data_IF_197945314310
#
_entry.id   IF_197945314310
#
_cell.length_a   1.000
_cell.length_b   1.000
_cell.length_c   1.000
_cell.angle_alpha   90.00
_cell.angle_beta   90.00
_cell.angle_gamma   90.00
#
_symmetry.space_group_name_H-M   'P 1'
#
loop_
_entity.id
_entity.type
_entity.pdbx_description
1 polymer ?
#
# COMPACT_ATOMS: atom_id res chain seq x y z
N UNK A 1 19.81 -20.54 -7.96
CA UNK A 1 18.32 -20.20 -9.28
C UNK A 1 18.89 -18.95 -9.50
N UNK A 2 18.56 -18.21 -10.79
CA UNK A 2 18.78 -16.98 -10.98
C UNK A 2 17.20 -16.15 -10.55
N UNK A 3 17.09 -14.90 -10.17
CA UNK A 3 15.96 -14.16 -9.77
C UNK A 3 15.24 -14.30 -11.68
N UNK A 4 15.62 -14.17 -12.53
CA UNK A 4 15.45 -13.79 -13.91
C UNK A 4 14.58 -15.36 -14.32
N UNK A 5 14.94 -16.77 -13.97
CA UNK A 5 14.17 -17.89 -13.91
C UNK A 5 13.22 -18.04 -12.98
N UNK A 6 13.03 -17.85 -11.80
CA UNK A 6 12.23 -17.54 -11.21
C UNK A 6 11.03 -17.10 -11.32
N UNK A 7 11.37 -15.88 -11.94
CA UNK A 7 10.41 -14.98 -12.77
C UNK A 7 9.55 -15.80 -13.91
N UNK A 8 10.43 -16.33 -14.65
CA UNK A 8 9.68 -16.92 -15.57
C UNK A 8 8.69 -18.24 -15.20
N UNK A 9 9.09 -19.09 -14.45
CA UNK A 9 8.49 -20.11 -13.49
C UNK A 9 7.22 -19.81 -13.11
N UNK A 10 7.08 -18.61 -12.59
CA UNK A 10 5.58 -18.12 -11.92
C UNK A 10 4.84 -17.68 -12.73
N UNK A 11 5.59 -17.10 -14.15
CA UNK A 11 4.60 -16.48 -15.29
C UNK A 11 4.13 -17.72 -16.02
N UNK A 12 4.61 -18.56 -16.26
CA UNK A 12 3.96 -19.71 -16.68
C UNK A 12 3.49 -20.39 -15.59
N UNK A 13 3.56 -20.85 -14.36
CA UNK A 13 2.45 -21.23 -13.62
C UNK A 13 1.13 -20.79 -13.71
N UNK A 14 1.21 -19.43 -13.69
CA UNK A 14 0.22 -18.35 -13.78
C UNK A 14 -0.95 -18.89 -15.32
N UNK A 15 0.07 -19.05 -16.31
CA UNK A 15 -0.62 -19.50 -17.40
C UNK A 15 -1.52 -20.63 -17.59
N UNK A 16 -0.73 -21.85 -16.86
CA UNK A 16 -1.77 -22.90 -16.43
C UNK A 16 -2.40 -22.88 -15.59
N UNK A 17 -2.78 -21.88 -14.94
CA UNK A 17 -3.65 -22.36 -13.63
C UNK A 17 -5.09 -22.03 -13.91
N UNK A 18 -5.65 -23.26 -13.56
CA UNK A 18 -7.24 -23.09 -13.84
C UNK A 18 -8.20 -22.61 -12.70
N UNK A 19 -7.55 -21.81 -11.70
CA UNK A 19 -8.69 -21.69 -10.47
C UNK A 19 -7.88 -20.81 -9.92
N UNK A 20 -8.75 -19.77 -9.37
CA UNK A 20 -8.27 -19.18 -8.41
C UNK A 20 -7.21 -19.19 -6.95
N UNK A 21 -7.67 -20.41 -7.13
CA UNK A 21 -6.67 -21.07 -5.82
C UNK A 21 -5.31 -21.59 -6.31
N UNK A 22 -5.46 -22.75 -7.50
CA UNK A 22 -4.32 -22.80 -7.88
C UNK A 22 -3.49 -21.48 -8.22
N UNK A 23 -3.89 -20.16 -8.58
CA UNK A 23 -3.13 -18.60 -8.97
C UNK A 23 -2.68 -18.39 -7.64
N UNK A 24 -3.28 -18.56 -6.55
CA UNK A 24 -2.67 -18.47 -5.09
C UNK A 24 -1.74 -19.04 -4.76
N UNK A 25 -1.81 -20.20 -4.85
CA UNK A 25 -1.01 -21.67 -4.44
C UNK A 25 0.39 -21.37 -5.56
N UNK A 26 0.42 -21.15 -6.48
CA UNK A 26 1.57 -21.40 -7.39
C UNK A 26 2.46 -19.80 -7.46
N UNK A 27 1.50 -19.10 -7.48
CA UNK A 27 1.90 -17.70 -7.68
C UNK A 27 2.09 -16.99 -6.45
N UNK A 28 0.89 -16.37 -5.97
CA UNK A 28 0.68 -15.24 -4.68
C UNK A 28 1.69 -16.12 -3.82
N UNK A 29 1.49 -16.55 -3.28
CA UNK A 29 1.66 -17.17 -2.19
C UNK A 29 3.82 -17.64 -2.34
N UNK A 30 3.82 -18.08 -3.02
CA UNK A 30 5.47 -17.70 -3.12
C UNK A 30 6.11 -16.72 -3.36
N UNK A 31 5.13 -16.33 -3.96
CA UNK A 31 5.95 -14.57 -4.22
C UNK A 31 5.98 -13.77 -2.86
N UNK A 32 4.76 -13.79 -2.09
CA UNK A 32 4.70 -13.30 -0.84
C UNK A 32 5.39 -13.67 -0.02
N UNK A 33 5.97 -14.98 -0.06
CA UNK A 33 6.44 -15.52 0.87
C UNK A 33 7.73 -15.02 0.40
N UNK A 34 8.74 -14.83 -0.36
CA UNK A 34 10.12 -14.33 -0.92
C UNK A 34 10.06 -13.21 -0.98
N UNK A 35 9.16 -12.55 -1.08
CA UNK A 35 8.83 -10.83 -0.69
C UNK A 35 9.39 -10.69 0.85
N UNK A 36 8.59 -11.34 1.59
CA UNK A 36 8.28 -11.32 3.08
C UNK A 36 10.00 -11.85 3.95
N UNK A 37 10.17 -12.60 3.31
CA UNK A 37 11.53 -13.33 3.33
C UNK A 37 12.84 -11.82 3.38
N UNK A 38 12.77 -11.41 2.00
CA UNK A 38 13.49 -10.66 1.92
C UNK A 38 13.39 -9.02 2.85
N UNK A 39 12.25 -8.67 3.18
CA UNK A 39 11.92 -7.52 3.68
C UNK A 39 12.56 -8.05 5.52
N UNK A 40 12.49 -8.97 5.52
CA UNK A 40 13.32 -9.91 7.01
C UNK A 40 14.76 -10.01 7.46
N UNK A 41 15.03 -10.00 6.03
CA UNK A 41 17.08 -9.98 5.81
C UNK A 41 17.33 -9.15 5.97
N UNK A 42 16.52 -7.97 5.09
CA UNK A 42 16.97 -6.59 5.20
C UNK A 42 16.74 -5.81 6.35
N UNK A 43 15.59 -5.92 7.32
CA UNK A 43 15.58 -5.31 8.75
C UNK A 43 16.63 -6.13 9.70
N UNK A 44 17.32 -7.41 8.63
CA UNK A 44 18.37 -8.52 9.94
C UNK A 44 19.50 -7.34 9.56
N UNK A 45 19.91 -7.43 8.37
CA UNK A 45 21.28 -6.79 8.33
C UNK A 45 21.27 -5.28 8.83
N UNK A 46 19.62 -4.49 8.41
CA UNK A 46 19.84 -3.05 8.97
C UNK A 46 19.80 -2.91 10.62
N UNK A 47 19.85 -4.18 11.54
CA UNK A 47 19.53 -4.06 12.81
C UNK A 47 18.38 -3.80 13.23
N UNK A 48 16.87 -3.52 12.34
CA UNK A 48 15.65 -3.31 12.86
C UNK A 48 15.44 -4.45 13.68
N UNK A 49 14.88 -4.04 14.88
CA UNK A 49 13.95 -4.95 16.09
C UNK A 49 12.50 -4.78 15.66
N UNK A 50 12.08 -3.49 14.80
CA UNK A 50 10.42 -3.90 14.70
C UNK A 50 10.43 -3.21 13.25
N UNK A 51 9.11 -3.83 13.07
CA UNK A 51 8.81 -3.46 11.56
C UNK A 51 7.05 -3.39 11.74
N UNK A 52 7.08 -2.08 11.10
CA UNK A 52 5.42 -2.19 11.50
C UNK A 52 4.66 -2.64 9.40
N UNK A 53 3.51 -3.24 9.19
CA UNK A 53 3.02 -3.50 8.35
C UNK A 53 1.67 -2.86 8.38
N UNK A 54 1.41 -2.03 7.20
CA UNK A 54 0.51 -0.61 6.81
C UNK A 54 -1.13 -1.37 6.67
N UNK A 55 -1.57 -0.97 6.80
CA UNK A 55 -3.41 -1.62 6.29
C UNK A 55 -3.01 -0.53 4.76
N UNK A 56 -3.83 -1.20 4.02
CA UNK A 56 -4.82 -2.73 3.79
C UNK A 56 -3.78 -3.71 3.58
N UNK A 57 -3.15 -3.53 2.68
CA UNK A 57 -2.47 -4.58 1.31
C UNK A 57 -1.38 -5.09 2.90
N UNK A 58 -0.54 -4.55 3.80
CA UNK A 58 0.35 -5.13 4.52
C UNK A 58 -0.39 -6.12 5.43
N UNK A 59 -1.26 -6.45 5.21
CA UNK A 59 -2.34 -8.04 6.53
C UNK A 59 -1.52 -8.77 6.26
N UNK A 60 -1.60 -9.48 5.12
CA UNK A 60 -1.16 -10.63 4.45
C UNK A 60 0.58 -10.35 4.94
N UNK A 61 1.24 -9.66 4.83
CA UNK A 61 2.72 -9.56 4.65
C UNK A 61 2.90 -9.95 6.39
N UNK A 62 2.10 -9.12 7.28
CA UNK A 62 2.22 -8.94 8.20
C UNK A 62 1.98 -10.61 9.48
N UNK A 63 1.28 -11.55 8.59
CA UNK A 63 0.85 -12.73 9.19
C UNK A 63 1.88 -13.85 8.45
N UNK A 64 2.57 -13.84 7.23
CA UNK A 64 3.40 -14.32 6.88
C UNK A 64 4.94 -13.87 7.73
N UNK A 65 4.90 -12.20 7.90
CA UNK A 65 6.27 -11.83 8.94
C UNK A 65 6.15 -13.18 10.19
N UNK A 66 5.05 -13.27 10.54
CA UNK A 66 4.94 -13.36 12.39
C UNK A 66 5.69 -15.01 12.14
N UNK A 67 5.07 -15.26 11.04
CA UNK A 67 4.94 -16.82 11.11
C UNK A 67 6.59 -17.49 10.81
N UNK A 68 7.08 -16.29 9.81
CA UNK A 68 8.38 -16.57 9.07
C UNK A 68 9.52 -16.04 10.86
N UNK A 69 8.97 -15.56 11.20
CA UNK A 69 9.81 -14.82 12.64
C UNK A 69 9.76 -16.00 13.35
N UNK A 70 8.70 -16.63 13.76
CA UNK A 70 8.34 -17.49 14.82
C UNK A 70 9.40 -19.02 14.27
N UNK A 71 9.25 -19.23 13.16
CA UNK A 71 10.33 -20.54 12.27
C UNK A 71 11.85 -20.24 12.66
N UNK A 72 12.07 -19.18 12.14
CA UNK A 72 13.38 -18.90 12.15
C UNK A 72 14.15 -18.33 13.45
N UNK A 73 13.03 -18.41 15.00
CA UNK A 73 13.71 -17.82 15.82
C UNK A 73 13.99 -15.95 15.64
N UNK A 74 13.31 -15.83 14.62
CA UNK A 74 14.46 -13.97 14.51
C UNK A 74 13.60 -13.10 15.22
N UNK A 75 14.64 -12.40 16.07
CA UNK A 75 14.46 -10.90 17.13
C UNK A 75 13.82 -9.96 16.66
N UNK A 76 12.85 -10.13 15.76
CA UNK A 76 12.03 -8.94 15.07
C UNK A 76 10.34 -8.99 15.18
N UNK A 77 10.16 -7.72 16.26
CA UNK A 77 8.66 -7.39 16.53
C UNK A 77 7.85 -6.92 15.36
N UNK A 78 7.03 -7.96 15.25
CA UNK A 78 6.08 -7.55 13.35
C UNK A 78 5.03 -6.61 14.12
N UNK A 79 4.37 -5.91 13.76
CA UNK A 79 3.08 -5.18 14.10
C UNK A 79 2.15 -4.34 12.70
N UNK A 80 1.11 -4.79 12.84
CA UNK A 80 0.17 -3.82 12.27
C UNK A 80 -0.22 -2.70 12.17
N UNK A 81 -0.13 -2.23 11.56
CA UNK A 81 -0.64 -0.47 11.83
C UNK A 81 -2.08 -0.36 11.10
N UNK A 82 -3.05 0.29 11.46
CA UNK A 82 -4.23 0.17 10.61
C UNK A 82 -4.01 1.85 10.69
N UNK A 83 -3.72 1.87 9.58
CA UNK A 83 -3.40 3.75 9.08
C UNK A 83 -3.81 3.66 7.44
N UNK A 84 -4.74 4.81 7.05
CA UNK A 84 -4.65 4.80 5.94
C UNK A 84 -4.15 6.08 5.23
N UNK A 85 -4.39 6.41 4.01
CA UNK A 85 -3.23 7.30 3.32
C UNK A 85 -4.34 8.91 3.77
N UNK A 86 -5.09 8.62 3.84
CA UNK A 86 -6.20 9.74 4.16
C UNK A 86 -5.59 10.00 5.85
N UNK A 87 -5.73 9.31 6.77
CA UNK A 87 -4.93 9.80 8.25
C UNK A 87 -3.83 10.18 8.22
N UNK A 88 -3.15 9.85 7.39
CA UNK A 88 -1.47 10.40 7.68
C UNK A 88 -1.67 11.75 6.80
N UNK A 89 -2.29 11.85 5.40
CA UNK A 89 -1.99 12.86 4.93
C UNK A 89 -2.77 14.20 5.20
N UNK A 90 -4.20 13.89 5.92
CA UNK A 90 -4.53 15.14 5.70
C UNK A 90 -3.82 15.83 7.27
N UNK A 91 -3.49 15.25 8.08
CA UNK A 91 -2.41 16.07 9.47
C UNK A 91 -1.26 16.63 8.78
N UNK A 92 -0.49 15.81 7.68
CA UNK A 92 0.64 16.32 6.71
C UNK A 92 -0.17 18.14 6.35
N UNK A 93 -1.00 18.11 5.74
CA UNK A 93 -1.28 19.19 5.14
C UNK A 93 -1.05 19.70 5.98
N UNK A 94 -1.46 20.40 7.06
CA UNK A 94 -1.21 21.51 8.16
C UNK A 94 0.28 21.39 8.50
N UNK A 95 1.75 20.51 8.21
CA UNK A 95 2.85 20.94 7.80
C UNK A 95 3.14 21.18 6.83
N UNK A 96 2.26 20.97 5.59
CA UNK A 96 3.18 21.54 4.17
C UNK A 96 2.48 22.68 3.94
N UNK A 97 1.45 23.74 4.38
CA UNK A 97 0.86 25.01 4.07
C UNK A 97 0.76 24.87 2.47
N UNK A 98 0.48 26.10 1.88
CA UNK A 98 0.58 26.09 0.83
C UNK A 98 0.56 24.41 -0.44
N UNK A 99 2.34 23.99 -0.04
CA UNK A 99 2.45 23.18 -0.84
C UNK A 99 1.63 21.64 -0.74
N UNK A 100 0.85 21.59 0.10
CA UNK A 100 -0.20 20.56 0.49
C UNK A 100 -0.88 20.75 -0.98
N UNK A 101 -1.13 21.88 -1.88
CA UNK A 101 -1.94 21.66 -3.18
C UNK A 101 -1.25 21.05 -4.16
N UNK A 102 -0.16 20.71 -3.88
CA UNK A 102 0.87 20.03 -4.99
C UNK A 102 0.20 18.18 -5.42
N UNK A 103 0.15 17.95 -3.67
CA UNK A 103 -0.29 16.87 -2.88
C UNK A 103 -1.85 16.60 -3.50
N UNK A 104 -2.67 17.38 -3.13
CA UNK A 104 -4.28 17.33 -2.73
C UNK A 104 -4.62 16.98 -4.77
N UNK A 105 -4.15 17.95 -5.38
CA UNK A 105 -4.25 17.73 -7.11
C UNK A 105 -3.19 17.36 -8.17
N UNK A 106 -2.33 15.78 -7.53
CA UNK A 106 -2.02 15.31 -8.26
C UNK A 106 -2.39 14.32 -9.43
N UNK A 107 -2.65 14.77 -10.23
CA UNK A 107 -3.48 13.54 -11.42
C UNK A 107 -3.94 12.54 -11.25
N UNK A 108 -3.95 11.51 -12.07
CA UNK A 108 -4.50 10.66 -12.21
C UNK A 108 -5.72 10.15 -12.86
N UNK A 109 -6.09 8.48 -13.38
CA UNK A 109 -6.86 7.82 -14.24
C UNK A 109 -8.33 8.47 -12.94
N UNK A 110 -9.27 9.07 -13.88
CA UNK A 110 -10.30 9.62 -13.29
C UNK A 110 -10.61 10.60 -12.20
N UNK A 111 -9.88 11.49 -12.13
CA UNK A 111 -9.63 12.82 -11.05
C UNK A 111 -10.68 13.92 -11.66
N UNK A 112 -11.68 13.68 -10.61
CA UNK A 112 -12.66 14.75 -10.62
C UNK A 112 -12.40 15.58 -9.39
N UNK A 113 -13.26 16.49 -9.67
CA UNK A 113 -13.33 17.73 -8.51
C UNK A 113 -13.92 17.07 -7.33
N UNK A 114 -15.04 15.88 -7.59
CA UNK A 114 -15.03 15.90 -6.30
C UNK A 114 -13.87 14.72 -5.19
N UNK A 115 -13.50 13.96 -5.86
CA UNK A 115 -12.13 12.89 -6.07
C UNK A 115 -11.38 13.99 -4.95
N UNK A 116 -10.80 15.51 -5.14
CA UNK A 116 -9.78 16.63 -5.08
C UNK A 116 -10.32 17.27 -3.63
N UNK A 117 -11.51 17.51 -4.03
CA UNK A 117 -12.25 17.81 -2.34
C UNK A 117 -12.11 17.05 -1.32
N UNK A 118 -12.30 15.66 -1.73
CA UNK A 118 -12.20 14.40 -0.49
C UNK A 118 -10.91 14.08 -0.49
N UNK A 119 -10.09 14.28 -1.16
CA UNK A 119 -8.42 14.12 -0.71
C UNK A 119 -8.14 15.54 0.18
N UNK A 120 -8.57 16.95 -0.11
CA UNK A 120 -8.71 17.75 0.57
C UNK A 120 -9.05 17.30 2.29
N UNK A 121 -9.99 16.58 2.41
CA UNK A 121 -11.03 16.06 3.50
C UNK A 121 -11.68 17.36 3.74
N UNK A 122 -12.34 17.94 2.91
CA UNK A 122 -13.27 18.84 2.95
C UNK A 122 -14.83 18.59 3.03
N UNK A 123 -15.53 18.97 3.69
CA UNK A 123 -16.99 18.58 3.75
C UNK A 123 -17.72 18.87 2.45
N UNK A 124 -19.03 18.51 2.14
CA UNK A 124 -20.04 18.71 1.11
C UNK A 124 -19.95 20.23 0.74
N UNK A 125 -20.32 20.83 2.07
CA UNK A 125 -20.78 22.33 2.36
C UNK A 125 -19.54 23.13 1.81
N UNK A 126 -18.13 22.81 2.13
CA UNK A 126 -17.11 23.64 1.74
C UNK A 126 -16.39 23.28 0.75
N UNK A 127 -16.86 22.13 -0.39
CA UNK A 127 -16.90 21.89 -1.61
C UNK A 127 -17.51 22.84 -2.81
N UNK A 128 -19.21 22.62 -2.12
CA UNK A 128 -19.68 23.73 -3.05
C UNK A 128 -19.45 25.02 -2.93
N UNK A 129 -18.98 25.41 -1.84
CA UNK A 129 -18.24 26.90 -1.48
C UNK A 129 -17.08 26.67 -2.66
N UNK A 130 -16.52 26.25 -2.98
CA UNK A 130 -15.06 26.58 -3.52
C UNK A 130 -15.87 26.68 -4.89
N UNK A 131 -16.48 25.17 -5.62
CA UNK A 131 -16.93 25.32 -6.57
C UNK A 131 -17.66 26.59 -6.47
N UNK A 132 -18.47 27.07 -6.45
CA UNK A 132 -19.50 28.51 -6.33
C UNK A 132 -18.11 29.38 -6.86
N UNK A 133 -16.98 29.95 -6.11
CA UNK A 133 -15.90 30.47 -5.90
C UNK A 133 -15.33 30.44 -7.63
N UNK A 134 -14.88 29.06 -7.91
CA UNK A 134 -14.37 28.71 -9.16
C UNK A 134 -15.38 28.89 -10.19
N UNK A 135 -16.56 29.64 -10.09
CA UNK A 135 -17.06 29.61 -11.44
C UNK A 135 -17.80 27.57 -12.20
N UNK A 136 -17.27 26.75 -10.81
CA UNK A 136 -18.19 25.53 -11.03
C UNK A 136 -18.86 25.18 -11.27
N UNK A 137 -20.00 24.70 -12.27
CA UNK A 137 -21.62 24.66 -12.38
C UNK A 137 -21.83 23.16 -13.00
N UNK A 138 -21.88 22.33 -11.67
CA UNK A 138 -22.40 20.98 -12.41
C UNK A 138 -23.57 21.08 -13.99
N UNK A 139 -23.23 20.68 -14.55
CA UNK A 139 -24.16 20.05 -15.85
C UNK A 139 -24.77 19.35 -15.84
#
# INVERSE_FOLDING_TARGET
>A
MNPTDRREQRLQSYKKARSEKEIYERVLAPTLYEFVLWVLQEALQSRKKRLYFLARDGYQMYLAAQQLCKQYDLDIECRYLKVSRYAVRVPEYHLLGERCLERICVGGIDVTFEKIMQRAALTDKEAEEIAALAGYTEN
#
